data_IF_090773567842
#
_entry.id   IF_090773567842
#
_cell.length_a   1.000
_cell.length_b   1.000
_cell.length_c   1.000
_cell.angle_alpha   90.00
_cell.angle_beta   90.00
_cell.angle_gamma   90.00
#
_symmetry.space_group_name_H-M   'P 1'
#
loop_
_entity.id
_entity.type
_entity.pdbx_description
1 polymer ?
#
# COMPACT_ATOMS: atom_id res chain seq x y z
N UNK A 1 11.70 -8.86 8.66
CA UNK A 1 10.76 -8.29 9.62
C UNK A 1 11.46 -7.08 10.62
N UNK A 2 12.84 -7.12 11.28
CA UNK A 2 13.66 -5.92 11.75
C UNK A 2 14.78 -5.90 11.16
N UNK A 3 15.20 -6.56 9.71
CA UNK A 3 16.56 -5.94 8.97
C UNK A 3 15.85 -5.24 8.35
N UNK A 4 14.30 -5.35 7.52
CA UNK A 4 13.73 -4.28 6.32
C UNK A 4 13.84 -3.15 7.37
N UNK A 5 12.91 -3.19 8.47
CA UNK A 5 12.82 -1.73 9.21
C UNK A 5 14.62 -1.22 9.80
N UNK A 6 15.40 -1.64 9.77
CA UNK A 6 16.64 -1.55 10.09
C UNK A 6 17.15 -0.65 8.96
N UNK A 7 17.13 -1.39 7.54
CA UNK A 7 17.47 -0.88 6.60
C UNK A 7 16.65 0.68 6.22
N UNK A 8 15.84 0.69 6.01
CA UNK A 8 15.11 1.34 5.70
C UNK A 8 14.69 3.17 7.04
N UNK A 9 15.73 2.35 7.97
CA UNK A 9 15.73 3.93 9.15
C UNK A 9 17.22 4.69 8.89
N UNK A 10 18.07 3.96 7.57
CA UNK A 10 18.96 4.90 7.36
C UNK A 10 18.21 5.71 5.95
N UNK A 11 17.20 5.24 5.11
CA UNK A 11 16.93 6.34 4.33
C UNK A 11 16.61 7.54 4.71
N UNK A 12 16.84 8.44 3.88
CA UNK A 12 16.94 9.74 3.91
C UNK A 12 15.24 10.06 4.28
N UNK A 13 14.65 11.06 4.85
CA UNK A 13 13.30 11.45 5.10
C UNK A 13 13.39 12.61 4.35
N UNK A 14 11.88 12.62 3.12
CA UNK A 14 11.78 12.95 2.13
C UNK A 14 10.49 13.54 2.15
N UNK A 15 9.95 14.90 2.03
CA UNK A 15 8.55 15.54 1.97
C UNK A 15 8.21 15.03 3.52
N UNK A 16 8.59 14.84 4.38
CA UNK A 16 7.69 14.55 5.91
C UNK A 16 7.65 13.26 5.83
N UNK A 17 7.89 12.60 4.92
CA UNK A 17 8.05 10.65 5.50
C UNK A 17 9.09 10.33 5.35
N UNK A 18 9.11 9.32 6.25
CA UNK A 18 10.15 8.04 6.85
C UNK A 18 10.64 7.54 5.57
N UNK A 19 11.63 6.39 5.88
CA UNK A 19 11.95 5.52 4.52
C UNK A 19 10.99 4.53 4.49
N UNK A 20 10.32 3.85 5.34
CA UNK A 20 9.02 2.85 6.03
C UNK A 20 7.99 3.23 4.94
N UNK A 21 7.64 4.39 5.74
CA UNK A 21 6.47 4.79 5.32
C UNK A 21 6.21 5.26 3.58
N UNK A 22 7.15 5.99 3.04
CA UNK A 22 7.43 5.83 1.56
C UNK A 22 7.52 4.65 0.62
N UNK A 23 7.95 3.48 1.35
CA UNK A 23 7.82 2.31 0.60
C UNK A 23 6.30 2.01 0.64
N UNK A 24 5.42 2.03 1.39
CA UNK A 24 3.68 1.74 1.55
C UNK A 24 3.66 2.61 0.65
N UNK A 25 3.72 4.03 0.98
CA UNK A 25 3.30 5.29 -0.68
C UNK A 25 3.67 4.67 -1.81
N UNK A 26 5.01 4.31 -2.22
CA UNK A 26 4.83 3.96 -3.92
C UNK A 26 4.50 2.78 -3.64
N UNK A 27 4.00 1.92 -3.20
CA UNK A 27 3.12 0.57 -2.78
C UNK A 27 1.87 1.09 -3.20
N UNK A 28 1.05 1.94 -3.03
CA UNK A 28 -0.29 2.49 -2.72
C UNK A 28 0.06 3.24 -4.43
N UNK A 29 1.14 4.10 -4.92
CA UNK A 29 0.85 4.35 -6.19
C UNK A 29 0.76 3.35 -6.99
N UNK A 30 1.33 2.51 -7.12
CA UNK A 30 1.50 1.60 -8.28
C UNK A 30 -0.14 0.92 -8.57
N UNK A 31 -1.18 1.12 -6.93
CA UNK A 31 -2.74 0.93 -7.95
C UNK A 31 -3.40 1.59 -7.68
N UNK A 32 -2.80 3.26 -7.98
CA UNK A 32 -3.70 4.32 -8.24
C UNK A 32 -4.27 4.12 -9.71
N UNK A 33 -5.39 3.86 -9.41
CA UNK A 33 -6.35 3.31 -10.77
C UNK A 33 -7.66 3.61 -10.10
N UNK A 34 -8.96 4.68 -11.21
CA UNK A 34 -10.09 4.40 -10.62
C UNK A 34 -11.23 3.82 -11.95
N UNK A 35 -12.23 2.94 -12.23
CA UNK A 35 -12.71 2.51 -13.28
C UNK A 35 -14.25 3.33 -13.57
N UNK A 36 -14.57 3.27 -14.37
CA UNK A 36 -16.49 3.72 -14.22
C UNK A 36 -17.49 2.76 -13.49
N UNK A 37 -18.15 3.22 -13.52
CA UNK A 37 -18.84 1.94 -12.39
C UNK A 37 -19.72 0.66 -13.02
N UNK A 38 -20.04 1.43 -14.62
CA UNK A 38 -19.91 -0.21 -15.48
C UNK A 38 -18.72 -1.16 -15.58
N UNK A 39 -17.61 -1.01 -15.61
CA UNK A 39 -16.67 -1.84 -15.82
C UNK A 39 -16.05 -2.33 -14.56
N UNK A 40 -16.08 -1.48 -13.73
CA UNK A 40 -15.79 -2.21 -11.61
C UNK A 40 -17.01 -2.86 -12.10
N UNK A 41 -18.03 -3.35 -12.41
CA UNK A 41 -19.14 -4.04 -11.95
C UNK A 41 -18.90 -5.52 -12.96
N UNK A 42 -18.29 -5.13 -14.37
CA UNK A 42 -17.96 -5.90 -15.36
C UNK A 42 -16.38 -6.60 -14.56
N UNK A 43 -15.31 -6.11 -14.04
CA UNK A 43 -14.56 -6.60 -13.87
C UNK A 43 -14.64 -7.53 -12.68
N UNK A 44 -15.49 -7.21 -11.05
CA UNK A 44 -16.12 -7.59 -10.27
C UNK A 44 -16.46 -9.46 -10.58
N UNK A 45 -17.04 -9.65 -11.89
CA UNK A 45 -17.21 -11.07 -12.52
C UNK A 45 -16.07 -11.85 -13.47
N UNK A 46 -15.28 -10.75 -13.44
CA UNK A 46 -14.46 -11.06 -14.87
C UNK A 46 -12.96 -11.23 -14.34
N UNK A 47 -12.63 -10.26 -13.87
CA UNK A 47 -11.07 -10.24 -13.68
C UNK A 47 -10.41 -11.22 -12.25
N UNK A 48 -9.97 -12.27 -12.19
CA UNK A 48 -9.59 -12.83 -11.01
C UNK A 48 -8.62 -11.84 -9.93
N UNK A 49 -8.23 -10.26 -10.30
CA UNK A 49 -7.37 -9.96 -9.46
C UNK A 49 -8.41 -9.07 -8.58
N UNK A 50 -8.42 -8.74 -6.95
CA UNK A 50 -9.13 -7.62 -6.50
C UNK A 50 -8.58 -6.17 -7.09
N UNK A 51 -10.29 -5.60 -7.20
CA UNK A 51 -9.71 -4.24 -6.90
C UNK A 51 -8.92 -3.41 -6.42
N UNK A 52 -8.35 -2.36 -6.86
CA UNK A 52 -6.79 -1.63 -6.72
C UNK A 52 -6.84 -1.14 -5.63
N UNK A 53 -8.43 -0.33 -4.78
CA UNK A 53 -7.73 -0.30 -3.52
C UNK A 53 -8.23 -1.39 -2.50
N UNK A 54 -9.14 -2.38 -2.92
CA UNK A 54 -8.43 -3.63 -2.00
C UNK A 54 -6.95 -4.04 -2.17
N UNK A 55 -6.00 -4.24 -3.48
CA UNK A 55 -4.93 -4.82 -3.56
C UNK A 55 -4.23 -4.22 -2.38
N UNK A 56 -4.68 -2.37 -2.19
CA UNK A 56 -3.60 -1.99 -1.48
C UNK A 56 -4.12 -1.74 0.19
N UNK A 57 -5.44 -1.66 0.31
CA UNK A 57 -5.66 -1.16 1.72
C UNK A 57 -5.93 -3.00 2.57
N UNK A 58 -6.60 -3.55 1.86
CA UNK A 58 -6.13 -4.94 1.45
C UNK A 58 -4.84 -5.65 2.41
N UNK A 59 -3.86 -5.61 1.49
CA UNK A 59 -2.63 -6.17 1.90
C UNK A 59 -1.74 -5.30 3.01
N UNK A 60 -2.30 -4.20 2.91
CA UNK A 60 -1.33 -3.09 4.16
C UNK A 60 -1.88 -3.36 5.81
N UNK A 61 -3.25 -3.97 5.31
CA UNK A 61 -4.11 -3.91 6.94
C UNK A 61 -3.79 -5.46 7.36
N UNK A 62 -2.71 -6.34 6.56
CA UNK A 62 -2.15 -7.52 7.04
C UNK A 62 -0.57 -7.73 7.10
N UNK A 63 -0.31 -6.43 7.04
CA UNK A 63 1.17 -6.19 7.33
C UNK A 63 1.69 -5.26 8.31
N UNK A 64 2.20 -6.06 9.97
CA UNK A 64 2.04 -5.24 11.03
C UNK A 64 3.17 -3.99 10.49
N UNK A 65 4.35 -4.25 9.97
CA UNK A 65 5.16 -2.95 9.53
C UNK A 65 4.38 -1.88 9.46
N UNK A 66 3.37 -1.93 8.23
CA UNK A 66 2.25 -0.77 8.58
C UNK A 66 1.91 -0.03 9.09
N UNK A 67 1.18 -0.38 10.49
CA UNK A 67 1.31 -0.45 11.82
C UNK A 67 2.16 0.09 12.56
N UNK A 68 3.07 -0.03 12.82
CA UNK A 68 4.36 1.08 13.08
C UNK A 68 5.01 2.30 11.85
N UNK A 69 4.86 1.71 10.53
CA UNK A 69 5.12 2.96 10.01
C UNK A 69 4.04 4.37 9.93
N UNK A 70 3.02 3.98 10.32
CA UNK A 70 1.86 5.04 10.71
C UNK A 70 1.41 5.26 11.98
N UNK A 71 1.67 4.35 12.66
CA UNK A 71 1.36 4.29 14.00
C UNK A 71 -0.48 4.07 13.97
N UNK A 72 -0.93 3.61 13.75
CA UNK A 72 -2.07 2.64 13.52
C UNK A 72 -2.38 1.77 14.94
N UNK A 73 -3.22 1.89 15.56
CA UNK A 73 -3.25 0.94 16.18
C UNK A 73 -5.14 0.29 17.15
#
# INVERSE_FOLDING_TARGET
PAAIKALLSTAPEMDGFTGLQRFFLSYASIWRTKNRDELAEQYLQIDPHSPAEFRTNGIASNVDLFYDAFNVT
#
